data_IF_532761126567
#
_entry.id   IF_532761126567
#
_cell.length_a   1.000
_cell.length_b   1.000
_cell.length_c   1.000
_cell.angle_alpha   90.00
_cell.angle_beta   90.00
_cell.angle_gamma   90.00
#
_symmetry.space_group_name_H-M   'P 1'
#
loop_
_entity.id
_entity.type
_entity.pdbx_description
1 polymer ?
#
# COMPACT_ATOMS: atom_id res chain seq x y z
N UNK A 1 49.28 -31.34 16.83
CA UNK A 1 49.55 -31.99 15.95
C UNK A 1 48.57 -30.93 15.58
N UNK A 2 49.22 -29.86 14.28
CA UNK A 2 49.09 -28.73 13.41
C UNK A 2 48.14 -28.98 12.07
N UNK A 3 47.28 -28.59 12.11
CA UNK A 3 46.61 -28.65 10.45
C UNK A 3 46.99 -28.19 9.65
N UNK A 4 47.46 -28.47 8.71
CA UNK A 4 47.82 -28.67 6.95
C UNK A 4 47.10 -27.24 6.57
N UNK A 5 47.57 -25.84 5.94
CA UNK A 5 46.56 -25.26 5.11
C UNK A 5 45.83 -25.59 3.87
N UNK A 6 45.75 -27.13 3.92
CA UNK A 6 45.01 -27.50 2.88
C UNK A 6 43.22 -28.02 3.68
N UNK A 7 43.71 -28.85 5.16
CA UNK A 7 42.84 -28.98 5.80
C UNK A 7 41.97 -28.38 6.21
N UNK A 8 42.66 -26.87 6.62
CA UNK A 8 41.66 -25.44 6.67
C UNK A 8 41.03 -24.98 5.83
N UNK A 9 41.62 -25.01 4.66
CA UNK A 9 40.48 -24.52 3.61
C UNK A 9 39.39 -25.76 3.07
N UNK A 10 39.45 -26.75 3.74
CA UNK A 10 38.73 -27.67 3.17
C UNK A 10 37.59 -28.07 4.19
N UNK A 11 37.79 -27.52 5.89
CA UNK A 11 36.91 -27.33 6.69
C UNK A 11 36.29 -25.88 6.11
N UNK A 12 36.75 -24.75 5.99
CA UNK A 12 35.86 -23.46 5.41
C UNK A 12 34.91 -23.74 4.37
N UNK A 13 35.31 -24.21 3.33
CA UNK A 13 34.58 -24.69 2.18
C UNK A 13 33.28 -25.23 2.62
N UNK A 14 33.37 -26.81 3.18
CA UNK A 14 32.23 -27.28 4.40
C UNK A 14 31.64 -26.54 4.66
N UNK A 15 31.88 -25.34 5.68
CA UNK A 15 31.23 -25.08 6.72
C UNK A 15 30.76 -23.91 6.12
N UNK A 16 30.98 -23.18 4.66
CA UNK A 16 30.69 -22.29 3.99
C UNK A 16 29.00 -23.18 3.19
N UNK A 17 28.85 -24.56 3.01
CA UNK A 17 28.14 -25.10 2.22
C UNK A 17 27.19 -25.27 3.35
N UNK A 18 26.62 -24.82 4.43
CA UNK A 18 25.92 -26.00 5.51
C UNK A 18 25.00 -24.88 5.95
N UNK A 19 24.96 -23.39 6.04
CA UNK A 19 23.92 -22.53 6.97
C UNK A 19 24.03 -21.29 6.11
N UNK A 20 23.03 -21.89 4.80
CA UNK A 20 22.13 -21.11 4.26
C UNK A 20 20.75 -21.45 4.65
N UNK A 21 20.51 -21.31 5.80
CA UNK A 21 19.09 -21.18 5.82
C UNK A 21 18.49 -20.24 5.53
N UNK A 22 17.16 -20.87 4.12
CA UNK A 22 16.53 -20.60 3.88
C UNK A 22 15.76 -19.86 4.99
N UNK A 23 15.49 -18.61 4.95
CA UNK A 23 14.59 -17.98 5.52
C UNK A 23 13.29 -18.20 4.37
N UNK A 24 12.63 -18.87 4.65
CA UNK A 24 11.34 -19.40 4.17
C UNK A 24 10.49 -17.89 4.43
N UNK A 25 9.63 -17.38 3.23
CA UNK A 25 9.13 -16.19 3.50
C UNK A 25 7.91 -16.20 4.68
N UNK A 26 8.00 -15.75 5.54
CA UNK A 26 6.77 -15.64 6.57
C UNK A 26 5.78 -16.33 6.16
N UNK A 27 4.48 -17.08 5.94
CA UNK A 27 3.47 -16.83 5.10
C UNK A 27 2.40 -16.44 5.92
N UNK A 28 2.27 -15.62 5.97
CA UNK A 28 1.33 -14.77 6.75
C UNK A 28 -0.34 -15.79 6.48
N UNK A 29 0.01 -15.84 7.27
CA UNK A 29 -1.65 -17.22 7.56
C UNK A 29 -2.95 -17.11 7.25
N UNK A 30 -2.68 -15.68 7.81
CA UNK A 30 -4.08 -14.13 8.19
C UNK A 30 -3.52 -13.24 6.90
N UNK A 31 -4.95 -12.83 6.47
CA UNK A 31 -4.89 -11.26 6.16
C UNK A 31 -5.03 -10.00 6.78
N UNK A 32 -3.78 -8.99 6.93
CA UNK A 32 -3.40 -8.41 7.87
C UNK A 32 -4.69 -7.63 7.87
N UNK A 33 -5.50 -7.08 6.65
CA UNK A 33 -7.12 -6.18 6.64
C UNK A 33 -8.01 -6.59 7.48
N UNK A 34 -7.87 -7.80 8.50
CA UNK A 34 -8.59 -8.35 9.05
C UNK A 34 -7.96 -8.23 10.75
N UNK A 35 -6.82 -8.25 11.13
CA UNK A 35 -6.08 -8.16 12.30
C UNK A 35 -5.30 -6.77 12.59
N UNK A 36 -5.65 -6.20 11.27
CA UNK A 36 -5.13 -4.35 11.78
C UNK A 36 -5.41 -3.95 12.77
N UNK A 37 -4.69 -2.83 13.35
CA UNK A 37 -4.96 -1.66 14.05
C UNK A 37 -5.82 -1.29 13.94
N UNK A 38 -6.82 -0.51 14.71
CA UNK A 38 -7.34 0.90 14.29
C UNK A 38 -6.36 2.16 13.65
N UNK A 39 -6.78 2.21 12.65
CA UNK A 39 -6.04 3.62 11.87
C UNK A 39 -5.85 4.51 12.23
N UNK A 40 -6.87 5.19 13.38
CA UNK A 40 -6.98 6.30 14.07
C UNK A 40 -5.34 6.23 14.97
N UNK A 41 -5.21 5.29 15.64
CA UNK A 41 -3.88 4.09 16.65
C UNK A 41 -2.80 4.68 15.92
N UNK A 42 -2.62 3.87 14.73
CA UNK A 42 -1.26 3.82 13.88
C UNK A 42 -0.85 5.73 13.87
N UNK A 43 0.70 5.56 13.70
CA UNK A 43 1.33 6.11 13.47
C UNK A 43 1.35 6.92 12.09
N UNK A 44 1.96 8.18 11.60
CA UNK A 44 1.29 8.55 10.57
C UNK A 44 2.57 7.46 9.06
N UNK A 45 3.75 7.22 9.54
CA UNK A 45 4.29 6.01 9.12
C UNK A 45 3.60 4.56 8.71
N UNK A 46 3.45 3.97 9.79
CA UNK A 46 2.70 3.00 9.61
C UNK A 46 1.10 2.68 8.65
N UNK A 47 0.37 3.68 8.70
CA UNK A 47 -0.64 4.21 7.87
C UNK A 47 0.10 4.44 6.12
N UNK A 48 1.13 4.68 6.00
CA UNK A 48 2.10 4.78 4.45
C UNK A 48 2.63 3.41 4.29
N UNK A 49 2.86 2.28 5.29
CA UNK A 49 3.41 1.33 5.34
C UNK A 49 2.27 0.30 5.11
N UNK A 50 1.34 -0.05 5.97
CA UNK A 50 0.39 -0.62 5.40
C UNK A 50 -0.79 -0.26 3.85
N UNK A 51 -0.41 1.01 3.71
CA UNK A 51 -1.17 1.21 2.42
C UNK A 51 -0.26 0.68 1.18
N UNK A 52 0.88 0.85 1.34
CA UNK A 52 1.79 0.30 0.32
C UNK A 52 1.88 -1.41 0.12
N UNK A 53 1.90 -1.77 1.63
CA UNK A 53 1.65 -3.23 1.54
C UNK A 53 0.10 -4.24 0.92
N UNK A 54 -0.87 -3.00 1.40
CA UNK A 54 -2.17 -4.24 0.45
C UNK A 54 -2.26 -3.38 -0.90
N UNK A 55 -1.44 -2.24 -1.02
CA UNK A 55 -2.05 -1.99 -2.71
C UNK A 55 -0.80 -2.64 -3.23
N UNK A 56 0.51 -2.98 -2.79
CA UNK A 56 1.67 -3.27 -3.80
C UNK A 56 2.06 -4.98 -3.49
N UNK A 57 2.11 -5.02 -2.06
CA UNK A 57 2.82 -6.46 -1.53
C UNK A 57 2.24 -8.42 -2.16
N UNK A 58 3.13 -8.67 -2.89
CA UNK A 58 2.33 -9.98 -3.35
C UNK A 58 2.07 -10.85 -2.03
N UNK A 59 3.16 -10.88 -0.75
CA UNK A 59 2.50 -11.83 0.32
C UNK A 59 1.45 -11.32 0.99
N UNK A 60 1.36 -9.62 1.48
CA UNK A 60 0.13 -9.47 1.37
C UNK A 60 -1.40 -9.89 1.01
N UNK A 61 -1.15 -9.99 -0.65
CA UNK A 61 -2.11 -10.08 -1.96
C UNK A 61 -2.45 -11.72 -1.45
N UNK A 62 -1.51 -12.55 -1.48
CA UNK A 62 -1.56 -14.03 -1.06
C UNK A 62 -2.49 -14.62 0.02
N UNK A 63 -1.83 -13.98 1.36
CA UNK A 63 -2.66 -14.22 2.68
C UNK A 63 -3.47 -13.42 2.35
N UNK A 64 -4.61 -12.31 1.38
CA UNK A 64 -6.17 -11.87 1.56
C UNK A 64 -6.62 -12.49 0.87
N UNK A 65 -6.01 -13.95 -0.16
CA UNK A 65 -6.05 -14.26 -1.09
C UNK A 65 -6.92 -13.35 -2.50
N UNK A 66 -6.48 -12.07 -2.31
CA UNK A 66 -6.88 -11.04 -3.13
C UNK A 66 -6.77 -11.48 -4.31
N UNK A 67 -7.80 -11.37 -5.43
CA UNK A 67 -7.76 -11.69 -6.82
C UNK A 67 -9.10 -11.13 -7.66
N UNK A 68 -9.18 -10.06 -7.29
CA UNK A 68 -10.16 -9.30 -8.13
C UNK A 68 -9.83 -8.09 -8.09
N UNK A 69 -9.68 -7.57 -9.57
CA UNK A 69 -8.93 -6.31 -9.73
C UNK A 69 -10.08 -5.24 -9.77
N UNK A 70 -8.96 -4.11 -9.07
CA UNK A 70 -10.00 -2.92 -8.56
C UNK A 70 -9.10 -1.64 -8.55
N UNK A 71 -9.84 -0.79 -9.55
CA UNK A 71 -9.17 0.48 -9.32
C UNK A 71 -9.41 1.84 -8.05
N UNK A 72 -8.08 2.17 -7.61
CA UNK A 72 -8.14 3.09 -6.31
C UNK A 72 -8.41 4.45 -6.95
N UNK A 73 -9.27 5.71 -7.02
CA UNK A 73 -8.74 6.86 -7.42
C UNK A 73 -9.05 7.36 -6.06
N UNK A 74 -7.79 8.41 -6.04
CA UNK A 74 -7.78 9.56 -4.72
C UNK A 74 -7.77 10.89 -5.56
N UNK A 75 -8.83 12.09 -5.17
CA UNK A 75 -8.84 13.17 -5.88
C UNK A 75 -8.43 13.95 -4.68
N UNK A 76 -7.40 14.63 -4.82
CA UNK A 76 -6.51 15.97 -3.90
C UNK A 76 -6.62 17.51 -4.21
N UNK A 77 -6.64 17.86 -3.74
CA UNK A 77 -6.24 19.59 -3.84
C UNK A 77 -4.84 19.49 -4.73
N UNK A 78 -4.20 20.28 -5.82
CA UNK A 78 -3.18 20.29 -6.15
C UNK A 78 -1.80 20.16 -5.13
N UNK A 79 -2.24 21.74 -4.40
CA UNK A 79 -1.08 21.89 -3.65
C UNK A 79 -0.59 20.73 -2.54
N UNK A 80 -1.23 19.97 -2.33
CA UNK A 80 -1.67 18.60 -1.17
C UNK A 80 -1.13 17.20 -1.57
N UNK A 81 -1.04 17.37 -2.93
CA UNK A 81 -0.85 15.92 -3.62
C UNK A 81 0.77 15.40 -3.35
N UNK A 82 2.18 16.34 -2.99
CA UNK A 82 2.77 15.56 -2.10
C UNK A 82 2.69 14.80 -0.95
N UNK A 83 1.49 15.17 -0.19
CA UNK A 83 1.20 14.23 0.79
C UNK A 83 1.34 12.88 0.46
N UNK A 84 1.07 12.73 -1.03
CA UNK A 84 0.42 11.22 -1.35
C UNK A 84 1.99 10.80 -1.96
N UNK A 85 3.36 10.88 -1.80
CA UNK A 85 4.50 11.01 -2.79
C UNK A 85 4.83 9.64 -2.31
N UNK A 86 4.86 9.19 -1.42
CA UNK A 86 4.72 7.59 -0.77
C UNK A 86 4.26 6.38 -1.68
N UNK A 87 3.29 6.67 -2.31
CA UNK A 87 2.67 5.83 -3.00
C UNK A 87 3.15 5.13 -4.19
N UNK A 88 4.15 4.08 -4.94
CA UNK A 88 4.85 3.71 -5.38
C UNK A 88 4.44 3.73 -6.40
N UNK A 89 3.15 2.73 -7.01
CA UNK A 89 2.50 2.82 -8.28
C UNK A 89 1.19 3.05 -8.37
N UNK A 90 1.66 4.41 -9.03
CA UNK A 90 0.26 5.53 -9.11
C UNK A 90 0.39 5.95 -10.70
N UNK A 91 -0.94 5.95 -11.18
CA UNK A 91 -1.37 7.13 -12.28
C UNK A 91 -1.25 8.37 -11.97
N UNK A 92 -1.03 9.53 -12.37
CA UNK A 92 -1.59 11.13 -12.08
C UNK A 92 -1.98 11.91 -13.14
N UNK A 93 -3.04 12.56 -12.84
CA UNK A 93 -4.04 13.32 -13.88
C UNK A 93 -4.11 14.82 -13.20
N UNK A 94 -3.82 15.86 -13.97
CA UNK A 94 -4.63 17.35 -13.58
C UNK A 94 -5.89 17.02 -13.87
N UNK A 95 -6.49 17.13 -12.76
CA UNK A 95 -8.30 17.30 -12.96
C UNK A 95 -8.20 19.00 -12.52
N UNK A 96 -9.51 19.16 -13.02
CA UNK A 96 -10.40 20.38 -12.38
C UNK A 96 -11.59 19.68 -11.73
N UNK A 97 -11.79 20.06 -10.39
CA UNK A 97 -13.31 19.76 -9.82
C UNK A 97 -13.77 21.53 -9.64
N UNK A 98 -15.33 21.06 -9.96
CA UNK A 98 -16.12 21.99 -9.16
C UNK A 98 -16.63 21.58 -8.39
N UNK A 99 -16.52 21.83 -6.63
CA UNK A 99 -16.37 21.56 -5.68
C UNK A 99 -17.79 22.12 -4.73
N UNK A 100 -18.92 22.21 -4.50
CA UNK A 100 -19.61 23.01 -3.39
C UNK A 100 -19.21 22.46 -2.34
N UNK A 101 -18.65 23.97 -1.55
CA UNK A 101 -18.39 24.45 -0.10
C UNK A 101 -19.21 24.51 0.45
N UNK A 102 -19.13 23.80 1.63
CA UNK A 102 -20.51 24.06 3.07
C UNK A 102 -20.52 25.59 3.10
N UNK A 103 -20.16 26.23 2.83
CA UNK A 103 -19.98 27.73 3.38
C UNK A 103 -19.68 29.04 1.98
N UNK A 104 -19.62 28.60 0.77
CA UNK A 104 -19.17 29.99 0.01
C UNK A 104 -19.48 29.00 -1.33
N UNK A 105 -20.65 28.58 -2.11
CA UNK A 105 -21.35 28.39 -3.64
C UNK A 105 -19.84 27.09 -3.96
N UNK A 106 -19.49 27.80 -5.17
CA UNK A 106 -18.86 26.88 -6.25
C UNK A 106 -17.52 27.06 -6.14
N UNK A 107 -16.42 26.31 -5.80
CA UNK A 107 -14.89 26.90 -6.44
C UNK A 107 -14.78 25.89 -7.38
N UNK A 108 -14.04 26.80 -8.39
CA UNK A 108 -13.15 25.83 -9.49
C UNK A 108 -11.71 25.24 -9.14
N UNK A 109 -11.72 23.98 -8.41
CA UNK A 109 -10.23 23.68 -7.75
C UNK A 109 -9.31 23.22 -8.32
N UNK A 110 -7.86 23.08 -8.62
CA UNK A 110 -7.37 22.92 -9.09
C UNK A 110 -6.84 20.98 -8.16
N UNK A 111 -6.88 20.34 -9.08
CA UNK A 111 -6.53 18.69 -8.12
C UNK A 111 -5.93 18.24 -9.45
N UNK A 112 -5.27 16.89 -8.38
CA UNK A 112 -4.80 16.06 -8.90
C UNK A 112 -5.49 14.69 -8.72
N UNK A 113 -5.62 13.75 -9.62
CA UNK A 113 -5.96 12.32 -9.73
C UNK A 113 -4.98 11.45 -9.72
N UNK A 114 -5.18 10.53 -8.79
CA UNK A 114 -3.94 9.39 -8.50
C UNK A 114 -4.96 8.14 -8.44
N UNK A 115 -4.57 7.69 -9.83
CA UNK A 115 -5.57 5.92 -9.78
C UNK A 115 -4.19 5.36 -9.85
N UNK A 116 -4.16 4.10 -9.07
CA UNK A 116 -3.98 2.56 -8.67
C UNK A 116 -4.76 1.55 -8.80
N UNK A 117 -3.91 0.99 -9.52
CA UNK A 117 -4.96 -0.69 -9.92
C UNK A 117 -4.31 -1.79 -8.62
N UNK A 118 -5.15 -2.42 -7.37
CA UNK A 118 -4.77 -2.94 -6.55
C UNK A 118 -5.54 -4.67 -6.75
N UNK A 119 -5.50 -5.28 -5.98
CA UNK A 119 -6.06 -5.83 -6.11
C UNK A 119 -6.89 -6.29 -4.83
N UNK A 120 -8.03 -7.00 -4.55
CA UNK A 120 -9.36 -7.02 -3.12
C UNK A 120 -9.45 -8.25 -3.20
N UNK A 121 -9.83 -8.55 -2.42
CA UNK A 121 -10.28 -10.24 -2.22
C UNK A 121 -11.99 -9.84 -2.08
N UNK A 122 -12.44 -11.33 -2.25
CA UNK A 122 -14.02 -11.18 -2.80
C UNK A 122 -14.93 -11.10 -1.82
N UNK A 123 -14.74 -10.76 -0.26
CA UNK A 123 -15.24 -9.68 0.82
C UNK A 123 -14.87 -8.76 0.88
N UNK A 124 -13.97 -7.64 -0.25
CA UNK A 124 -13.81 -6.72 -0.29
C UNK A 124 -12.74 -6.08 1.24
N UNK A 125 -12.31 -6.69 1.63
CA UNK A 125 -11.46 -6.61 2.97
C UNK A 125 -11.06 -5.91 2.72
N UNK A 126 -9.83 -5.68 1.51
CA UNK A 126 -8.77 -5.03 1.45
C UNK A 126 -9.09 -3.39 0.79
N UNK A 127 -9.98 -3.55 0.08
CA UNK A 127 -10.71 -2.06 -0.05
C UNK A 127 -11.10 -1.43 0.75
N UNK A 128 -11.97 -1.89 1.88
CA UNK A 128 -12.27 -1.92 2.89
C UNK A 128 -11.40 -0.93 3.86
N UNK A 129 -10.28 -1.64 4.17
CA UNK A 129 -9.23 -1.29 4.77
C UNK A 129 -8.39 -0.33 4.12
N UNK A 130 -8.22 0.08 3.00
CA UNK A 130 -7.46 0.84 2.29
C UNK A 130 -7.94 2.25 2.31
N UNK A 131 -9.32 2.14 2.45
CA UNK A 131 -10.44 3.44 2.82
C UNK A 131 -10.78 4.23 4.37
N UNK A 132 -10.30 2.91 5.05
CA UNK A 132 -10.29 3.60 6.44
C UNK A 132 -8.75 4.36 7.11
N UNK A 133 -7.66 3.61 6.11
CA UNK A 133 -6.46 4.15 6.22
C UNK A 133 -6.07 5.62 5.74
N UNK A 134 -6.98 5.73 4.47
CA UNK A 134 -7.10 7.04 3.89
C UNK A 134 -7.50 8.01 4.47
N UNK A 135 -9.01 7.47 5.44
CA UNK A 135 -9.63 8.48 5.85
C UNK A 135 -8.57 8.73 7.45
N UNK A 136 -7.86 7.58 8.19
CA UNK A 136 -7.13 8.26 9.00
C UNK A 136 -5.90 8.99 8.76
N UNK A 137 -5.21 8.75 7.74
CA UNK A 137 -4.14 9.93 7.10
C UNK A 137 -4.39 10.93 6.66
N UNK A 138 -5.77 10.72 5.97
CA UNK A 138 -6.13 12.65 5.87
C UNK A 138 -6.07 13.14 7.23
N UNK A 139 -7.04 12.52 8.14
CA UNK A 139 -6.50 13.29 9.56
C UNK A 139 -6.03 13.67 10.34
N UNK A 140 -4.67 13.08 9.86
CA UNK A 140 -3.33 13.25 10.35
C UNK A 140 -2.70 13.71 9.78
N UNK A 141 -2.56 14.08 8.84
CA UNK A 141 -1.30 14.33 7.88
C UNK A 141 -1.85 15.38 6.66
N UNK A 142 -3.02 15.22 6.11
CA UNK A 142 -3.39 15.72 5.00
C UNK A 142 -4.04 17.20 4.84
N UNK A 143 -5.01 16.66 6.20
CA UNK A 143 -6.09 17.98 6.40
C UNK A 143 -6.66 18.09 5.69
N UNK A 144 -7.31 17.28 4.28
CA UNK A 144 -8.53 18.20 3.50
C UNK A 144 -9.77 17.64 3.96
N UNK A 145 -10.49 19.03 3.41
CA UNK A 145 -11.91 18.78 4.33
C UNK A 145 -12.15 17.58 3.48
N UNK A 146 -12.19 17.87 1.72
CA UNK A 146 -12.73 16.97 0.56
C UNK A 146 -11.81 16.20 -0.09
N UNK A 147 -11.37 15.16 0.94
CA UNK A 147 -10.65 14.22 0.39
C UNK A 147 -11.70 13.60 -0.33
N UNK A 148 -11.64 12.73 -1.49
CA UNK A 148 -12.38 11.72 -2.52
C UNK A 148 -11.43 11.29 -2.41
N UNK A 149 -11.65 9.89 -2.02
CA UNK A 149 -11.22 8.17 -2.38
C UNK A 149 -12.46 6.89 -2.50
N UNK A 150 -12.36 6.42 -3.51
CA UNK A 150 -13.55 5.16 -3.81
C UNK A 150 -12.63 4.25 -5.02
N UNK A 151 -12.74 3.31 -4.32
CA UNK A 151 -12.83 1.99 -5.62
C UNK A 151 -14.18 1.48 -6.32
N UNK A 152 -13.28 1.01 -7.68
CA UNK A 152 -14.23 -0.03 -7.97
C UNK A 152 -13.55 -1.01 -9.30
N UNK A 153 -14.71 -1.56 -9.28
CA UNK A 153 -13.73 -2.87 -9.91
C UNK A 153 -13.69 -2.98 -11.12
N UNK A 154 -12.32 -3.40 -11.86
CA UNK A 154 -12.34 -3.51 -13.11
C UNK A 154 -12.48 -4.57 -13.98
N UNK A 155 -13.37 -4.20 -14.79
CA UNK A 155 -14.37 -5.57 -15.28
C UNK A 155 -13.07 -6.06 -16.84
N UNK A 156 -12.60 -5.20 -17.38
CA UNK A 156 -11.78 -5.19 -18.31
C UNK A 156 -10.74 -4.37 -18.40
N UNK A 157 -9.14 -4.33 -18.94
CA UNK A 157 -8.23 -3.43 -18.82
C UNK A 157 -7.09 -3.72 -19.56
N UNK A 158 -6.20 -3.22 -20.22
CA UNK A 158 -5.07 -3.21 -20.66
C UNK A 158 -4.02 -2.58 -19.87
N UNK A 159 -2.21 -2.97 -19.91
CA UNK A 159 -1.60 -2.50 -20.14
C UNK A 159 -0.98 -1.91 -20.80
#
# INVERSE_FOLDING_TARGET
>A
MVLTKEEISQIATKTAGEVMERVEPFAMETCPCKIGIEPERMPVQAIQDELNALLYDEAVRKACNAKDRELLSIIITQPKAHHFDFLTGKTEWKVRGKWKRPDEGFDIERNVQLDIEFKDATDECVGKRVIELLKAYNKKAVSEELLYARTMPIEEGTL
#
